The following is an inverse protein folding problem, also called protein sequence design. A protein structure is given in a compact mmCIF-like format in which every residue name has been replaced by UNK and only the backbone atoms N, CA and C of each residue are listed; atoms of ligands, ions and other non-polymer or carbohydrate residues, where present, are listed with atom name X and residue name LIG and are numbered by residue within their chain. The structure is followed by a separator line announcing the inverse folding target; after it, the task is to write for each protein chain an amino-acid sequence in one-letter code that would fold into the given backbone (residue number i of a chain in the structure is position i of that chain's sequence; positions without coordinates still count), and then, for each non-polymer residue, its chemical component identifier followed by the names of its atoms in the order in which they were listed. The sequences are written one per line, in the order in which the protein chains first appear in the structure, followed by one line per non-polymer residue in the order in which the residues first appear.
data_IF_490205543689
#
_entry.id   IF_490205543689
#
_cell.length_a   1.000
_cell.length_b   1.000
_cell.length_c   1.000
_cell.angle_alpha   90.00
_cell.angle_beta   90.00
_cell.angle_gamma   90.00
#
_symmetry.space_group_name_H-M   'P 1'
#
loop_
_entity.id
_entity.type
_entity.pdbx_description
1 polymer ?
#
# COMPACT_ATOMS: atom_id res chain seq x y z
N UNK A 1 -79.25 6.22 21.84
CA UNK A 1 -78.07 6.28 22.44
C UNK A 1 -77.80 5.69 23.59
N UNK A 2 -76.54 5.05 23.69
CA UNK A 2 -76.02 3.35 24.21
C UNK A 2 -76.17 3.19 25.36
N UNK A 3 -75.71 2.10 26.06
CA UNK A 3 -74.81 0.74 25.50
C UNK A 3 -74.65 -0.48 26.53
N UNK A 4 -74.92 -1.27 26.06
CA UNK A 4 -74.33 -2.39 26.31
C UNK A 4 -72.93 -2.88 27.28
N UNK A 5 -72.63 -3.96 28.67
CA UNK A 5 -71.73 -4.46 28.11
C UNK A 5 -71.47 -5.45 29.69
N UNK A 6 -71.46 -7.35 29.07
CA UNK A 6 -71.41 -7.90 30.06
C UNK A 6 -70.08 -8.78 29.83
N UNK A 7 -69.52 -9.13 30.55
CA UNK A 7 -68.56 -10.43 30.98
C UNK A 7 -67.40 -9.94 31.53
N UNK A 8 -66.33 -10.48 32.29
CA UNK A 8 -66.48 -11.38 32.68
C UNK A 8 -64.97 -12.39 32.83
N UNK A 9 -65.09 -11.95 34.47
CA UNK A 9 -63.87 -12.52 35.38
C UNK A 9 -63.42 -14.01 34.92
N UNK A 10 -61.61 -14.10 34.30
CA UNK A 10 -61.22 -14.76 34.63
C UNK A 10 -59.50 -14.92 34.72
N UNK A 11 -58.65 -14.91 35.44
CA UNK A 11 -57.41 -15.46 35.99
C UNK A 11 -57.56 -16.52 35.62
N UNK A 12 -55.96 -16.88 34.67
CA UNK A 12 -55.10 -17.45 34.73
C UNK A 12 -53.67 -17.63 33.69
N UNK A 13 -52.27 -17.45 34.63
CA UNK A 13 -51.22 -18.19 33.65
C UNK A 13 -50.61 -17.62 32.31
N UNK A 14 -48.83 -17.12 32.99
CA UNK A 14 -47.98 -16.90 32.44
C UNK A 14 -47.91 -17.54 31.10
N UNK A 15 -47.61 -16.73 29.87
CA UNK A 15 -46.81 -17.18 28.98
C UNK A 15 -45.91 -15.93 28.61
N UNK A 16 -44.44 -16.63 28.35
CA UNK A 16 -43.35 -15.68 28.18
C UNK A 16 -43.28 -15.83 26.85
N UNK A 17 -43.35 -14.47 26.52
CA UNK A 17 -42.67 -14.29 24.94
C UNK A 17 -42.07 -13.13 24.92
N UNK A 18 -41.10 -13.09 25.56
CA UNK A 18 -39.89 -11.96 25.02
C UNK A 18 -39.30 -12.15 23.91
N UNK A 19 -40.09 -11.41 23.12
CA UNK A 19 -40.04 -11.00 21.40
C UNK A 19 -39.73 -9.72 21.49
N UNK A 20 -38.27 -9.19 20.81
CA UNK A 20 -37.33 -10.00 20.77
C UNK A 20 -35.93 -9.52 20.93
N UNK A 21 -35.28 -8.57 21.46
CA UNK A 21 -34.02 -8.41 21.28
C UNK A 21 -33.03 -9.96 21.82
N UNK A 22 -33.26 -10.29 20.54
CA UNK A 22 -32.42 -11.89 20.19
C UNK A 22 -32.04 -11.52 18.56
N UNK A 23 -30.86 -11.05 18.19
CA UNK A 23 -30.27 -11.68 17.07
C UNK A 23 -30.65 -11.66 15.53
N UNK A 24 -30.79 -10.65 15.39
CA UNK A 24 -30.61 -10.69 13.86
C UNK A 24 -29.27 -11.48 13.17
N UNK A 25 -29.02 -12.65 14.02
CA UNK A 25 -27.92 -13.53 13.54
C UNK A 25 -29.24 -15.15 12.93
N UNK A 26 -29.08 -15.11 11.74
CA UNK A 26 -29.68 -16.22 10.74
C UNK A 26 -30.43 -16.25 9.50
N UNK A 27 -30.09 -15.36 8.85
CA UNK A 27 -29.19 -15.76 7.58
C UNK A 27 -28.15 -15.65 6.89
N UNK A 28 -27.31 -14.74 8.39
CA UNK A 28 -26.91 -13.43 7.98
C UNK A 28 -25.35 -13.56 8.56
N UNK A 29 -25.09 -14.73 8.43
CA UNK A 29 -23.40 -15.06 8.86
C UNK A 29 -22.65 -14.74 7.47
N UNK A 30 -22.33 -13.55 7.13
CA UNK A 30 -21.44 -12.83 6.09
C UNK A 30 -20.04 -14.02 5.93
N UNK A 31 -20.63 -14.90 4.52
CA UNK A 31 -19.25 -15.75 3.98
C UNK A 31 -18.12 -14.64 3.56
N UNK A 32 -17.42 -14.28 4.47
CA UNK A 32 -16.33 -13.50 3.68
C UNK A 32 -15.17 -14.89 2.86
N UNK A 33 -15.43 -15.43 2.57
CA UNK A 33 -14.27 -16.38 2.17
C UNK A 33 -14.13 -15.59 0.89
N UNK A 34 -14.16 -15.25 0.16
CA UNK A 34 -13.91 -14.67 -0.98
C UNK A 34 -12.87 -13.22 -0.77
N UNK A 35 -12.92 -12.58 0.29
CA UNK A 35 -12.44 -11.80 1.16
C UNK A 35 -11.13 -12.51 1.77
N UNK A 36 -11.12 -13.46 2.34
CA UNK A 36 -10.25 -14.47 3.09
C UNK A 36 -8.86 -14.74 1.72
N UNK A 37 -9.91 -15.48 0.79
CA UNK A 37 -9.16 -16.17 -0.40
C UNK A 37 -8.16 -15.02 -0.82
N UNK A 38 -8.65 -13.75 -0.89
CA UNK A 38 -8.04 -12.26 -1.61
C UNK A 38 -6.84 -12.12 -0.88
N UNK A 39 -7.03 -11.92 0.49
CA UNK A 39 -5.34 -12.01 1.17
C UNK A 39 -4.89 -13.29 1.57
N UNK A 40 -5.26 -14.43 1.28
CA UNK A 40 -4.25 -15.25 1.53
C UNK A 40 -3.67 -15.80 -0.16
N UNK A 41 -4.21 -15.16 -1.39
CA UNK A 41 -3.81 -15.27 -2.81
C UNK A 41 -2.83 -14.65 -2.90
N UNK A 42 -2.74 -13.18 -1.76
CA UNK A 42 -1.83 -12.15 -2.10
C UNK A 42 -0.74 -12.17 -1.42
N UNK A 43 -0.46 -12.90 -0.53
CA UNK A 43 0.52 -13.30 0.34
C UNK A 43 1.41 -14.40 -0.48
N UNK A 44 0.44 -15.38 -1.24
CA UNK A 44 1.26 -16.16 -1.93
C UNK A 44 1.39 -15.84 -3.41
N UNK A 45 1.29 -14.48 -3.49
CA UNK A 45 1.66 -14.07 -4.90
C UNK A 45 0.77 -14.49 -6.35
N UNK A 46 -0.32 -14.87 -5.79
CA UNK A 46 -1.05 -15.65 -6.97
C UNK A 46 -2.35 -14.22 -7.29
N UNK A 47 -1.64 -13.09 -8.00
CA UNK A 47 -2.65 -12.40 -8.29
C UNK A 47 -3.29 -12.43 -9.34
N UNK A 48 -3.94 -12.94 -10.30
CA UNK A 48 -4.68 -13.47 -10.96
C UNK A 48 -5.93 -14.59 -10.45
N UNK A 49 -5.33 -15.08 -8.82
CA UNK A 49 -6.61 -15.50 -7.98
C UNK A 49 -6.66 -13.97 -7.24
N UNK A 50 -5.97 -13.30 -6.92
CA UNK A 50 -6.22 -12.00 -6.19
C UNK A 50 -7.36 -10.78 -7.10
N UNK A 51 -7.41 -11.08 -8.27
CA UNK A 51 -7.94 -10.25 -9.13
C UNK A 51 -9.82 -10.65 -9.48
N UNK A 52 -9.42 -12.34 -9.79
CA UNK A 52 -10.55 -12.90 -9.16
C UNK A 52 -11.99 -12.80 -8.31
N UNK A 53 -11.25 -13.01 -6.88
CA UNK A 53 -11.47 -13.02 -5.73
C UNK A 53 -12.14 -11.46 -5.20
N UNK A 54 -11.52 -10.90 -5.23
CA UNK A 54 -11.37 -9.09 -5.15
C UNK A 54 -13.02 -8.77 -5.67
N UNK A 55 -12.94 -9.12 -7.08
CA UNK A 55 -14.44 -9.11 -7.56
C UNK A 55 -15.44 -9.51 -6.68
N UNK A 56 -15.47 -10.54 -6.36
CA UNK A 56 -16.77 -11.62 -5.61
C UNK A 56 -16.83 -10.82 -4.40
N UNK A 57 -15.47 -10.61 -3.80
CA UNK A 57 -15.77 -10.37 -2.05
C UNK A 57 -16.61 -8.62 -2.01
N UNK A 58 -16.15 -7.92 -3.18
CA UNK A 58 -17.06 -6.35 -3.31
C UNK A 58 -18.18 -6.76 -3.88
N UNK A 59 -18.63 -7.80 -4.46
CA UNK A 59 -20.09 -8.21 -4.59
C UNK A 59 -21.07 -8.78 -4.63
N UNK A 60 -20.43 -9.98 -3.93
CA UNK A 60 -21.51 -10.90 -2.92
C UNK A 60 -20.68 -10.41 -1.24
N UNK A 61 -20.93 -9.29 -1.04
CA UNK A 61 -20.58 -8.81 0.45
C UNK A 61 -20.83 -7.23 0.52
N UNK A 62 -21.40 -6.75 1.78
CA UNK A 62 -21.92 -5.53 1.99
C UNK A 62 -20.71 -5.56 3.13
N UNK A 63 -19.75 -4.67 2.41
CA UNK A 63 -18.01 -4.72 3.55
C UNK A 63 -18.17 -2.71 4.02
N UNK A 64 -17.72 -3.06 5.07
CA UNK A 64 -17.40 -1.66 5.82
C UNK A 64 -16.13 -0.74 4.93
N UNK A 65 -16.55 -0.02 5.02
CA UNK A 65 -15.33 1.16 4.12
C UNK A 65 -13.73 0.73 3.72
N UNK A 66 -13.86 0.39 5.41
CA UNK A 66 -11.96 0.25 5.68
C UNK A 66 -11.46 -1.65 4.73
N UNK A 67 -12.61 -2.43 4.97
CA UNK A 67 -12.64 -3.50 4.14
C UNK A 67 -12.46 -3.28 2.73
N UNK A 68 -13.46 -2.82 2.20
CA UNK A 68 -13.51 -2.13 0.59
C UNK A 68 -12.23 -1.99 0.51
N UNK A 69 -11.76 -0.82 0.95
CA UNK A 69 -10.51 0.08 0.94
C UNK A 69 -9.16 -1.03 0.85
N UNK A 70 -9.45 -1.88 1.72
CA UNK A 70 -7.70 -3.00 1.88
C UNK A 70 -8.02 -4.09 0.59
N UNK A 71 -9.54 -4.19 0.04
CA UNK A 71 -9.55 -5.32 -1.10
C UNK A 71 -9.22 -4.63 -2.23
N UNK A 72 -9.85 -3.24 -2.88
CA UNK A 72 -9.27 -2.38 -3.91
C UNK A 72 -7.67 -2.09 -4.08
N UNK A 73 -6.93 -2.08 -2.38
CA UNK A 73 -5.39 -2.03 -2.62
C UNK A 73 -4.82 -3.30 -2.86
N UNK A 74 -5.37 -4.34 -2.47
CA UNK A 74 -5.23 -5.80 -3.11
C UNK A 74 -5.14 -5.83 -4.86
N UNK A 75 -6.03 -5.32 -5.00
CA UNK A 75 -6.79 -5.52 -6.25
C UNK A 75 -5.66 -4.18 -7.03
N UNK A 76 -4.89 -3.65 -6.85
CA UNK A 76 -4.04 -2.40 -6.97
C UNK A 76 -2.76 -3.03 -7.28
N UNK A 77 -2.59 -3.91 -6.19
CA UNK A 77 -0.83 -4.35 -6.01
C UNK A 77 -1.02 -5.97 -7.41
N UNK A 78 -1.88 -6.29 -7.50
CA UNK A 78 -1.94 -7.58 -8.12
C UNK A 78 -2.24 -7.02 -9.46
N UNK A 79 -2.55 -5.42 -9.95
CA UNK A 79 -2.82 -5.14 -11.08
C UNK A 79 -1.67 -4.26 -11.65
N UNK A 80 -0.73 -4.08 -10.64
CA UNK A 80 0.70 -3.72 -10.79
C UNK A 80 1.67 -4.91 -10.90
N UNK A 81 1.08 -5.72 -10.47
CA UNK A 81 2.32 -6.95 -11.03
C UNK A 81 2.01 -7.27 -12.36
N UNK A 82 0.98 -7.03 -13.34
CA UNK A 82 0.61 -7.42 -14.78
C UNK A 82 1.09 -6.53 -15.43
N UNK A 83 2.24 -5.32 -14.59
CA UNK A 83 1.90 -3.65 -15.45
C UNK A 83 1.02 -3.14 -15.88
N UNK A 84 -0.29 -3.81 -15.64
CA UNK A 84 -1.98 -3.20 -15.90
C UNK A 84 -2.08 -1.82 -15.43
N UNK A 85 -1.08 -0.83 -15.19
CA UNK A 85 -0.94 0.52 -14.83
C UNK A 85 -2.51 1.38 -14.54
N UNK A 86 -3.34 1.79 -15.62
CA UNK A 86 -4.46 2.41 -15.77
C UNK A 86 -5.27 1.44 -14.58
N UNK A 87 -5.28 0.16 -14.11
CA UNK A 87 -6.12 -0.58 -13.51
C UNK A 87 -5.77 -0.49 -12.22
N UNK A 88 -4.58 -0.40 -11.89
CA UNK A 88 -3.62 -0.55 -10.46
C UNK A 88 -3.58 0.98 -10.07
N UNK A 89 -3.73 1.84 -10.86
CA UNK A 89 -4.23 3.45 -10.24
C UNK A 89 -5.60 3.97 -9.76
N UNK A 90 -6.54 3.76 -10.99
CA UNK A 90 -7.73 3.54 -10.37
C UNK A 90 -7.92 2.65 -8.87
N UNK A 91 -7.62 1.44 -8.82
CA UNK A 91 -7.58 0.73 -7.91
C UNK A 91 -7.04 1.26 -6.48
N UNK A 92 -5.87 1.92 -6.93
CA UNK A 92 -5.61 2.73 -5.78
C UNK A 92 -5.96 3.86 -5.00
N UNK A 93 -6.71 4.69 -6.13
CA UNK A 93 -7.32 5.96 -5.81
C UNK A 93 -8.87 5.21 -5.08
N UNK A 94 -9.33 4.45 -5.17
CA UNK A 94 -10.69 4.10 -5.05
C UNK A 94 -10.71 3.22 -3.45
N UNK A 95 -9.34 3.46 -3.42
CA UNK A 95 -8.48 2.91 -1.63
C UNK A 95 -8.37 3.12 -0.56
N UNK A 96 -7.51 4.72 -1.29
CA UNK A 96 -7.38 5.67 -1.00
C UNK A 96 -9.13 6.88 -0.40
N UNK A 97 -9.88 6.80 -1.41
CA UNK A 97 -10.73 7.21 -1.31
C UNK A 97 -11.45 6.45 -0.03
N UNK A 98 -11.44 5.55 0.00
CA UNK A 98 -12.37 4.25 1.31
C UNK A 98 -11.36 4.20 2.48
N UNK A 99 -10.76 4.53 2.11
CA UNK A 99 -9.64 4.45 3.48
C UNK A 99 -9.77 5.74 4.13
N UNK A 100 -9.20 5.10 5.57
CA UNK A 100 -8.89 6.59 6.91
C UNK A 100 -7.64 7.64 6.53
N UNK A 101 -7.55 8.78 6.34
CA UNK A 101 -7.13 9.77 5.58
C UNK A 101 -6.27 10.32 7.22
N UNK A 102 -5.23 11.02 6.91
CA UNK A 102 -4.00 11.03 6.15
C UNK A 102 -3.60 9.83 5.85
N UNK A 103 -3.51 9.17 4.80
CA UNK A 103 -2.63 7.66 4.55
C UNK A 103 -1.37 8.00 3.35
N UNK A 104 -0.08 8.40 4.28
CA UNK A 104 1.23 8.62 3.72
C UNK A 104 1.59 7.24 3.18
N UNK A 105 0.80 6.36 3.33
CA UNK A 105 1.75 5.20 2.10
C UNK A 105 1.14 5.24 1.31
N UNK A 106 -0.44 5.24 1.34
CA UNK A 106 -0.84 4.83 0.08
C UNK A 106 -0.48 5.68 -1.08
N UNK A 107 -0.57 6.84 -0.61
CA UNK A 107 -0.58 7.95 -1.45
C UNK A 107 1.11 7.80 -2.23
N UNK A 108 2.40 7.40 -1.48
CA UNK A 108 3.51 6.81 -1.74
C UNK A 108 3.57 5.33 -2.82
N UNK A 109 2.19 4.51 -2.30
CA UNK A 109 2.10 3.83 -3.49
C UNK A 109 1.50 3.96 -4.89
N UNK A 110 0.83 5.19 -4.79
CA UNK A 110 0.20 5.94 -5.98
C UNK A 110 1.03 6.56 -7.02
N UNK A 111 2.21 7.39 -5.92
CA UNK A 111 3.16 8.08 -6.29
C UNK A 111 3.95 7.23 -7.82
N UNK A 112 4.35 5.89 -7.29
CA UNK A 112 5.06 4.86 -7.60
C UNK A 112 4.39 4.21 -8.39
N UNK A 113 3.21 4.28 -8.37
CA UNK A 113 2.32 3.36 -10.08
C UNK A 113 2.56 4.48 -11.34
N UNK A 114 2.05 6.24 -10.55
CA UNK A 114 2.61 7.08 -11.77
C UNK A 114 3.86 6.90 -12.21
N UNK A 115 4.93 6.48 -11.31
CA UNK A 115 6.08 6.80 -11.76
C UNK A 115 6.22 5.87 -12.67
N UNK A 116 5.91 4.20 -12.58
CA UNK A 116 6.05 3.27 -13.43
C UNK A 116 5.32 3.69 -14.60
N UNK A 117 4.05 3.89 -14.69
CA UNK A 117 3.21 4.32 -15.68
C UNK A 117 3.41 5.29 -16.65
N UNK A 118 4.76 5.87 -16.44
CA UNK A 118 5.50 6.78 -17.82
C UNK A 118 4.91 8.05 -17.07
N UNK A 119 4.33 8.51 -15.93
CA UNK A 119 4.26 9.89 -15.43
C UNK A 119 4.66 10.29 -14.36
N UNK A 120 6.19 10.45 -14.11
CA UNK A 120 6.36 11.08 -13.00
C UNK A 120 6.65 12.46 -12.32
N UNK A 121 6.02 13.31 -13.15
CA UNK A 121 5.26 14.27 -13.08
C UNK A 121 3.68 13.95 -11.63
N UNK A 122 2.99 13.45 -12.72
CA UNK A 122 2.33 13.75 -11.18
C UNK A 122 2.59 12.52 -9.88
N UNK A 123 3.35 11.54 -10.04
CA UNK A 123 3.93 10.97 -8.86
C UNK A 123 4.98 12.24 -7.88
N UNK A 124 5.54 13.47 -8.71
CA UNK A 124 6.36 14.36 -7.68
C UNK A 124 5.01 15.11 -6.87
N UNK A 125 3.70 15.53 -7.87
CA UNK A 125 3.13 16.24 -7.30
C UNK A 125 2.26 15.81 -5.98
N UNK A 126 2.26 14.01 -5.89
CA UNK A 126 2.03 13.59 -4.82
C UNK A 126 2.82 13.23 -3.84
N UNK A 127 3.84 13.03 -4.25
CA UNK A 127 5.18 13.13 -3.32
C UNK A 127 5.37 14.60 -2.42
N UNK A 128 5.19 15.30 -3.11
CA UNK A 128 5.09 16.94 -2.78
C UNK A 128 4.52 17.18 -1.67
N UNK A 129 2.81 16.92 -1.68
CA UNK A 129 2.09 16.96 -1.12
C UNK A 129 1.80 16.03 0.37
N UNK A 130 2.32 14.74 0.06
CA UNK A 130 3.19 14.23 1.41
C UNK A 130 3.86 15.14 2.31
N UNK A 131 5.21 15.62 1.66
CA UNK A 131 5.69 16.57 2.62
C UNK A 131 5.57 17.55 3.09
N UNK A 132 4.52 18.66 1.92
CA UNK A 132 3.97 19.83 2.54
C UNK A 132 2.78 19.28 3.84
N UNK A 133 2.43 17.97 4.28
CA UNK A 133 2.04 17.85 5.15
C UNK A 133 2.50 16.71 6.34
N UNK A 134 3.63 17.36 6.02
CA UNK A 134 5.16 16.76 7.21
C UNK A 134 4.93 15.14 7.28
N UNK A 135 4.04 14.62 5.82
CA UNK A 135 3.71 12.84 6.23
C UNK A 135 5.28 11.94 5.90
N UNK A 136 5.48 10.93 6.40
CA UNK A 136 6.45 9.90 6.26
C UNK A 136 7.48 10.27 5.94
N UNK A 137 7.96 11.10 7.36
CA UNK A 137 9.62 11.49 7.69
C UNK A 137 10.12 10.31 8.63
N UNK A 138 9.08 9.75 9.13
CA UNK A 138 9.84 8.87 10.25
C UNK A 138 9.67 7.33 10.17
N UNK A 139 10.54 6.72 9.57
CA UNK A 139 10.60 4.99 9.65
C UNK A 139 11.63 4.44 10.33
N UNK A 140 10.75 4.24 11.74
CA UNK A 140 11.26 2.75 12.78
C UNK A 140 9.84 2.47 13.12
N UNK A 141 10.06 1.02 12.92
CA UNK A 141 8.90 -0.21 12.82
C UNK A 141 8.77 -0.99 11.82
N UNK A 142 8.62 -2.55 12.00
CA UNK A 142 8.72 -3.56 11.12
C UNK A 142 7.74 -3.46 9.98
N UNK A 143 7.89 -3.05 8.53
CA UNK A 143 6.78 -3.21 7.56
C UNK A 143 7.08 -2.29 6.65
N UNK A 144 7.74 -2.52 5.50
CA UNK A 144 8.23 -1.43 4.47
C UNK A 144 8.15 0.47 5.01
N UNK A 145 9.20 0.09 5.34
CA UNK A 145 10.18 1.62 5.74
C UNK A 145 10.21 2.75 4.83
N UNK A 146 9.49 3.24 4.24
CA UNK A 146 9.35 4.32 2.72
C UNK A 146 9.30 5.56 2.96
N UNK A 147 10.37 6.30 3.15
CA UNK A 147 10.19 8.10 3.73
C UNK A 147 10.27 8.36 2.20
N UNK A 148 9.31 8.98 2.16
CA UNK A 148 8.55 10.26 1.68
C UNK A 148 9.77 10.94 0.82
N UNK A 149 11.31 11.23 1.14
CA UNK A 149 12.45 11.14 0.44
C UNK A 149 13.02 10.65 -0.65
N UNK A 150 12.72 9.07 0.10
CA UNK A 150 12.99 8.20 -1.20
C UNK A 150 12.55 8.24 -2.15
N UNK A 151 11.34 7.95 -2.14
CA UNK A 151 10.21 8.29 -3.14
C UNK A 151 10.13 9.43 -4.13
N UNK A 152 10.81 10.61 -3.33
CA UNK A 152 11.28 11.97 -3.99
C UNK A 152 12.09 11.87 -4.72
N UNK A 153 13.47 11.12 -4.91
CA UNK A 153 14.51 10.85 -5.44
C UNK A 153 14.33 10.12 -6.51
N UNK A 154 13.36 8.72 -5.90
CA UNK A 154 12.96 8.05 -7.08
C UNK A 154 12.52 8.35 -8.52
N UNK A 155 11.30 10.02 -7.95
CA UNK A 155 10.88 10.73 -9.04
C UNK A 155 11.54 11.56 -9.49
N UNK A 156 12.41 12.40 -9.17
CA UNK A 156 13.12 13.40 -9.17
C UNK A 156 14.48 12.32 -10.54
N UNK A 157 14.65 11.28 -10.05
CA UNK A 157 15.64 10.64 -11.47
C UNK A 157 14.67 10.30 -12.37
N UNK A 158 13.50 9.69 -12.41
CA UNK A 158 12.72 9.68 -13.55
C UNK A 158 12.14 10.62 -14.26
N UNK A 159 12.34 11.87 -13.60
CA UNK A 159 12.55 13.16 -14.27
C UNK A 159 13.97 14.14 -15.24
N UNK A 160 15.05 13.05 -15.11
CA UNK A 160 16.06 13.14 -15.53
C UNK A 160 17.18 14.40 -14.35
N UNK A 161 15.94 14.46 -13.17
CA UNK A 161 16.73 15.91 -12.01
C UNK A 161 17.38 15.03 -11.22
N UNK A 162 18.51 14.10 -11.32
CA UNK A 162 19.32 13.89 -10.94
C UNK A 162 20.19 14.26 -9.31
N UNK A 163 21.00 15.46 -9.94
CA UNK A 163 21.38 16.27 -8.46
C UNK A 163 20.61 16.35 -7.67
N UNK A 164 19.07 16.80 -7.52
CA UNK A 164 18.02 16.91 -6.61
C UNK A 164 17.39 15.77 -6.49
N UNK A 165 17.45 14.40 -7.09
CA UNK A 165 17.21 13.13 -6.14
C UNK A 165 18.50 12.86 -5.43
N UNK A 166 19.74 12.82 -5.89
CA UNK A 166 20.67 12.93 -4.87
C UNK A 166 20.90 13.45 -3.61
N UNK A 167 20.29 14.70 -3.53
CA UNK A 167 19.55 15.29 -2.40
C UNK A 167 18.76 15.38 -1.61
N UNK A 168 17.76 14.46 -2.40
CA UNK A 168 16.39 14.08 -1.49
C UNK A 168 16.82 12.48 -1.13
N UNK A 169 17.23 11.56 -1.86
CA UNK A 169 18.00 10.47 -0.51
C UNK A 169 19.22 11.14 0.16
N UNK A 170 19.75 12.01 -0.21
CA UNK A 170 20.78 12.35 1.09
C UNK A 170 19.80 13.07 2.43
N UNK A 171 18.82 13.55 2.26
CA UNK A 171 18.09 13.77 3.43
C UNK A 171 17.14 12.93 4.05
N UNK A 172 16.74 11.73 3.17
CA UNK A 172 16.52 10.43 3.23
C UNK A 172 16.80 10.32 4.27
N UNK A 173 18.02 9.56 4.23
CA UNK A 173 19.12 8.67 4.86
C UNK A 173 20.01 9.54 5.52
N UNK A 174 19.61 10.88 6.04
CA UNK A 174 19.54 12.07 7.47
C UNK A 174 18.65 11.21 8.54
N UNK A 175 16.87 10.57 8.15
CA UNK A 175 16.11 10.25 8.86
C UNK A 175 16.55 8.56 8.72
N UNK A 176 16.87 7.84 7.79
CA UNK A 176 17.43 6.48 8.30
C UNK A 176 18.41 6.03 7.52
N UNK A 177 19.57 6.20 8.41
CA UNK A 177 20.54 6.21 8.09
C UNK A 177 21.08 4.79 7.63
N UNK A 178 20.18 3.21 7.75
CA UNK A 178 20.37 2.12 7.37
C UNK A 178 19.45 1.85 6.65
N UNK A 179 19.33 2.55 5.71
CA UNK A 179 18.04 2.51 4.57
C UNK A 179 18.96 2.42 2.91
N UNK A 180 19.29 0.32 2.84
CA UNK A 180 20.45 0.38 2.10
C UNK A 180 19.90 0.85 0.56
N UNK A 181 18.24 0.48 0.07
CA UNK A 181 18.06 1.07 -1.15
C UNK A 181 18.04 2.77 -1.58
N UNK A 182 18.28 3.61 -0.95
CA UNK A 182 18.73 5.36 -0.64
C UNK A 182 19.78 5.10 -1.18
N UNK A 183 21.56 4.43 -0.27
CA UNK A 183 22.18 4.71 -1.28
C UNK A 183 22.37 3.94 -2.48
N UNK A 184 21.72 2.93 -2.76
CA UNK A 184 21.68 2.10 -3.93
C UNK A 184 21.27 3.33 -5.18
N UNK A 185 20.56 3.83 -5.14
CA UNK A 185 19.66 5.02 -6.01
C UNK A 185 20.40 6.18 -5.79
N UNK A 186 20.85 6.66 -4.83
CA UNK A 186 22.19 7.57 -4.95
C UNK A 186 23.45 6.84 -5.24
N UNK A 187 23.37 6.50 -5.00
CA UNK A 187 24.62 5.82 -6.01
C UNK A 187 24.17 6.07 -8.06
N UNK A 188 22.91 5.61 -8.53
CA UNK A 188 22.73 5.58 -9.44
C UNK A 188 22.27 6.91 -10.22
N UNK A 189 21.96 8.09 -9.12
CA UNK A 189 21.90 9.27 -9.46
C UNK A 189 23.51 10.05 -9.57
N UNK A 190 24.33 9.53 -8.84
CA UNK A 190 25.82 9.87 -8.80
C UNK A 190 26.36 9.55 -10.17
N UNK A 191 26.19 8.28 -10.84
CA UNK A 191 26.65 7.83 -11.81
C UNK A 191 26.14 8.39 -13.16
N UNK A 192 24.80 8.80 -12.89
CA UNK A 192 24.73 10.05 -14.14
C UNK A 192 25.33 10.87 -14.44
N UNK A 193 25.56 11.24 -13.30
CA UNK A 193 26.45 12.54 -13.24
C UNK A 193 27.40 12.72 -13.34
N UNK A 194 28.58 11.85 -13.47
CA UNK A 194 29.82 10.82 -13.85
C UNK A 194 30.37 11.39 -12.47
N UNK A 195 29.67 11.14 -11.44
CA UNK A 195 29.92 11.00 -10.21
C UNK A 195 30.91 9.73 -9.51
N UNK A 196 31.95 9.11 -10.54
CA UNK A 196 32.10 8.41 -10.06
C UNK A 196 32.32 7.23 -8.77
N UNK A 197 33.52 8.00 -7.64
CA UNK A 197 33.77 7.60 -6.54
C UNK A 197 32.57 7.80 -5.64
N UNK A 198 31.47 9.06 -5.82
CA UNK A 198 30.25 9.19 -4.75
C UNK A 198 29.43 7.83 -4.89
N UNK A 199 29.56 7.66 -6.44
CA UNK A 199 28.41 6.50 -6.51
C UNK A 199 29.01 5.06 -6.21
N UNK A 200 30.71 4.85 -6.80
CA UNK A 200 31.24 3.48 -5.78
C UNK A 200 30.91 3.90 -4.40
N UNK A 201 31.22 4.90 -3.47
CA UNK A 201 31.18 5.14 -2.19
C UNK A 201 29.80 4.47 -1.77
N UNK A 202 28.50 4.94 -2.39
CA UNK A 202 27.14 4.79 -2.17
C UNK A 202 27.18 3.13 -2.56
N UNK A 203 27.06 2.87 -3.96
CA UNK A 203 27.26 1.10 -3.90
C UNK A 203 27.98 -0.08 -2.87
N UNK A 204 29.33 0.90 -2.54
CA UNK A 204 29.76 -0.16 -1.10
C UNK A 204 29.12 -0.25 0.01
N UNK A 205 28.30 0.90 0.23
CA UNK A 205 27.54 0.83 1.39
C UNK A 205 26.07 0.45 1.13
N UNK A 206 25.21 0.21 0.03
CA UNK A 206 24.40 -0.78 -0.39
C UNK A 206 24.47 -1.98 -0.02
N UNK A 207 25.79 -2.53 -0.49
CA UNK A 207 26.05 -3.84 -0.60
C UNK A 207 26.32 -4.75 0.76
N UNK A 208 26.87 -3.30 1.88
CA UNK A 208 27.39 -3.60 3.41
C UNK A 208 25.93 -3.56 4.08
N UNK A 209 24.79 -3.46 3.65
CA UNK A 209 23.70 -3.12 4.38
C UNK A 209 22.14 -3.74 3.30
N UNK A 210 22.45 -4.20 2.07
CA UNK A 210 21.42 -4.98 2.01
C UNK A 210 21.21 -6.38 2.17
N UNK A 211 20.28 -6.44 2.56
CA UNK A 211 19.75 -8.46 2.43
C UNK A 211 19.74 -8.83 1.01
N UNK A 212 20.68 -9.63 0.98
CA UNK A 212 21.12 -10.21 -0.12
C UNK A 212 19.63 -11.07 -0.71
N UNK A 213 18.92 -11.27 -0.15
CA UNK A 213 17.50 -12.26 -0.82
C UNK A 213 16.72 -11.28 -1.78
N UNK A 214 16.79 -10.05 -1.60
CA UNK A 214 16.22 -8.88 -2.14
C UNK A 214 17.31 -8.35 -3.17
N UNK A 215 18.64 -9.03 -3.33
CA UNK A 215 19.33 -8.37 -4.24
C UNK A 215 19.26 -9.16 -5.90
N UNK A 216 18.40 -8.04 -6.87
CA UNK A 216 18.00 -8.82 -8.41
C UNK A 216 19.44 -9.16 -8.90
N UNK A 217 19.69 -9.77 -9.87
CA UNK A 217 20.55 -9.71 -10.93
C UNK A 217 21.00 -8.34 -11.57
N UNK A 218 20.28 -7.23 -11.68
CA UNK A 218 20.52 -6.18 -12.13
C UNK A 218 21.43 -5.22 -11.08
N UNK A 219 21.08 -5.79 -9.68
CA UNK A 219 21.42 -4.75 -8.91
C UNK A 219 23.30 -5.83 -8.95
N UNK A 220 23.13 -6.36 -8.83
CA UNK A 220 24.46 -7.56 -8.94
C UNK A 220 25.67 -7.12 -9.87
N UNK A 221 25.26 -6.95 -11.16
CA UNK A 221 25.69 -6.06 -12.68
C UNK A 221 26.38 -4.77 -12.22
N UNK A 222 25.20 -4.21 -11.59
CA UNK A 222 25.47 -2.83 -11.45
C UNK A 222 26.61 -2.74 -10.62
N UNK A 223 26.63 -3.52 -9.41
CA UNK A 223 27.90 -3.70 -8.32
C UNK A 223 29.00 -3.77 -8.77
N UNK A 224 29.19 -4.95 -10.12
CA UNK A 224 30.59 -5.59 -11.01
C UNK A 224 31.04 -4.19 -11.68
N UNK A 225 30.20 -3.48 -12.30
CA UNK A 225 30.84 -2.31 -12.68
C UNK A 225 31.66 -1.89 -12.40
N UNK A 226 31.21 -1.62 -10.31
CA UNK A 226 32.15 -0.56 -9.84
C UNK A 226 33.06 -1.92 -9.14
N UNK A 227 33.01 -3.12 -9.42
CA UNK A 227 33.99 -4.11 -9.01
C UNK A 227 33.67 -4.35 -7.31
N UNK A 228 32.77 -4.25 -7.28
CA UNK A 228 32.02 -4.46 -5.33
C UNK A 228 31.42 -5.52 -5.75
N UNK A 229 31.56 -6.51 -4.91
CA UNK A 229 30.93 -7.96 -4.35
C UNK A 229 30.39 -7.92 -2.94
N UNK A 230 28.42 -8.46 -3.01
CA UNK A 230 28.20 -8.88 -2.08
C UNK A 230 29.22 -9.40 -0.62
N UNK A 231 29.07 -8.99 0.24
CA UNK A 231 29.45 -9.97 1.37
C UNK A 231 29.47 -11.98 1.59
#
# INVERSE_FOLDING_TARGET
MPSLSVRGSLLLVCALAVTGCASLQSQDQINYAHCRMVGQASKAEKFDVVLQEADLCLEKNQLSQPMQSLVYWLKSDAYASFKRYPEAIAAKEKSIELGPKPDARAVLDLSRLYREAGNPQKALELVQSNLDNNLGEAGKGSGFNMPTYYHLGQTLYDLGRYREAAEAYSTGLLKQPDYAWAFYHRGLAYDKLGQTDDARADFAQFAKLVNQKYVEPQHQAKLAEYKIKLP
#
